data_IF_663919774231
#
_entry.id   IF_663919774231
#
_cell.length_a   1.000
_cell.length_b   1.000
_cell.length_c   1.000
_cell.angle_alpha   90.00
_cell.angle_beta   90.00
_cell.angle_gamma   90.00
#
_symmetry.space_group_name_H-M   'P 1'
#
loop_
_entity.id
_entity.type
_entity.pdbx_description
1 polymer ?
#
# COMPACT_ATOMS: atom_id res chain seq x y z
N UNK A 1 9.40 25.49 -7.09
CA UNK A 1 7.97 25.59 -6.63
C UNK A 1 7.05 24.46 -7.40
N UNK A 2 7.46 23.46 -7.92
CA UNK A 2 6.38 22.60 -9.04
C UNK A 2 6.51 21.13 -8.48
N UNK A 3 7.14 20.96 -7.07
CA UNK A 3 7.38 19.34 -6.56
C UNK A 3 6.18 19.41 -5.26
N UNK A 4 6.01 20.10 -5.16
CA UNK A 4 4.65 20.49 -3.80
C UNK A 4 3.57 19.66 -4.52
N UNK A 5 2.89 20.63 -5.77
CA UNK A 5 1.79 20.66 -6.36
C UNK A 5 1.98 18.87 -7.07
N UNK A 6 2.77 18.77 -7.73
CA UNK A 6 3.07 17.18 -8.10
C UNK A 6 2.71 16.13 -6.73
N UNK A 7 3.31 16.54 -5.72
CA UNK A 7 3.09 15.26 -4.64
C UNK A 7 1.67 15.52 -4.07
N UNK A 8 0.88 16.52 -3.76
CA UNK A 8 -0.71 17.11 -3.62
C UNK A 8 -1.50 16.11 -4.34
N UNK A 9 -1.16 15.83 -5.91
CA UNK A 9 -1.87 15.72 -7.05
C UNK A 9 -2.02 14.14 -6.78
N UNK A 10 -0.79 13.27 -6.43
CA UNK A 10 -0.86 11.97 -6.13
C UNK A 10 -1.11 11.22 -4.89
N UNK A 11 -1.15 11.74 -3.93
CA UNK A 11 -1.35 11.35 -2.83
C UNK A 11 -2.95 11.68 -2.68
N UNK A 12 -3.62 12.40 -2.88
CA UNK A 12 -5.53 12.98 -3.12
C UNK A 12 -5.57 11.98 -4.41
N UNK A 13 -5.11 11.84 -5.36
CA UNK A 13 -5.35 10.84 -6.02
C UNK A 13 -5.30 9.00 -5.97
N UNK A 14 -4.41 8.81 -4.76
CA UNK A 14 -4.59 7.41 -4.18
C UNK A 14 -5.61 7.62 -2.73
N UNK A 15 -5.82 8.13 -1.93
CA UNK A 15 -7.02 8.47 -1.07
C UNK A 15 -8.30 8.39 -2.38
N UNK A 16 -8.74 9.37 -3.15
CA UNK A 16 -10.03 8.98 -3.86
C UNK A 16 -9.69 7.76 -4.55
N UNK A 17 -8.28 6.69 -5.07
CA UNK A 17 -8.46 5.42 -5.36
C UNK A 17 -8.79 4.41 -4.77
N UNK A 18 -8.65 4.83 -3.17
CA UNK A 18 -9.23 3.87 -1.91
C UNK A 18 -10.62 3.97 -1.30
N UNK A 19 -10.99 4.88 -1.80
CA UNK A 19 -12.26 5.24 -1.73
C UNK A 19 -13.34 4.60 -2.40
N UNK A 20 -12.77 4.63 -3.95
CA UNK A 20 -13.43 4.09 -4.72
C UNK A 20 -13.55 2.65 -5.12
N UNK A 21 -11.97 2.07 -4.68
CA UNK A 21 -11.65 0.58 -4.56
C UNK A 21 -12.73 0.45 -3.27
N UNK A 22 -13.12 0.76 -2.06
CA UNK A 22 -14.01 0.31 -1.02
C UNK A 22 -15.06 0.60 -1.71
N UNK A 23 -15.76 1.90 -2.26
CA UNK A 23 -16.95 1.64 -3.25
C UNK A 23 -17.22 0.45 -4.16
N UNK A 24 -16.24 0.29 -5.25
CA UNK A 24 -16.18 -0.76 -6.09
C UNK A 24 -16.12 -2.43 -5.18
N UNK A 25 -15.33 -2.61 -3.94
CA UNK A 25 -15.26 -3.98 -2.99
C UNK A 25 -17.04 -4.40 -2.80
N UNK A 26 -17.45 -3.30 -2.19
CA UNK A 26 -19.02 -3.24 -1.62
C UNK A 26 -19.68 -3.52 -2.77
N UNK A 27 -19.73 -2.60 -3.89
CA UNK A 27 -20.41 -3.45 -4.86
C UNK A 27 -20.45 -4.66 -5.60
N UNK A 28 -18.69 -5.58 -5.24
CA UNK A 28 -18.43 -6.85 -5.85
C UNK A 28 -18.36 -8.00 -4.47
N UNK A 29 -19.71 -8.00 -3.79
CA UNK A 29 -19.83 -9.22 -3.25
C UNK A 29 -20.54 -10.57 -3.88
N UNK A 30 -19.67 -11.32 -3.85
CA UNK A 30 -20.13 -12.27 -4.43
C UNK A 30 -18.66 -13.38 -4.28
N UNK A 31 -18.24 -13.96 -3.22
CA UNK A 31 -17.38 -15.09 -3.33
C UNK A 31 -17.42 -15.02 -1.80
N UNK A 32 -18.10 -16.07 -1.34
CA UNK A 32 -18.90 -16.64 -0.26
C UNK A 32 -17.46 -17.33 0.48
N UNK A 33 -17.28 -16.90 2.13
CA UNK A 33 -16.79 -16.94 2.82
C UNK A 33 -16.99 -18.52 3.13
N UNK A 34 -16.95 -19.73 2.72
CA UNK A 34 -17.22 -20.99 3.69
C UNK A 34 -16.53 -20.97 4.59
N UNK A 35 -17.21 -21.94 5.91
CA UNK A 35 -16.58 -22.03 6.85
C UNK A 35 -15.29 -22.91 6.73
N UNK A 36 -14.80 -23.55 5.28
CA UNK A 36 -13.97 -24.97 4.93
C UNK A 36 -12.55 -24.41 4.15
N UNK A 37 -12.65 -22.80 4.28
CA UNK A 37 -11.20 -22.61 3.80
C UNK A 37 -10.42 -21.80 4.48
N UNK A 38 -9.88 -23.40 5.28
CA UNK A 38 -8.21 -23.37 5.48
C UNK A 38 -7.81 -23.21 4.33
N UNK A 39 -7.12 -21.63 4.18
CA UNK A 39 -6.46 -21.32 2.78
C UNK A 39 -5.26 -22.40 3.38
N UNK A 40 -5.08 -23.06 2.66
CA UNK A 40 -3.47 -23.52 2.63
C UNK A 40 -2.43 -22.24 3.06
N UNK A 41 -1.69 -22.35 4.05
CA UNK A 41 -1.01 -21.55 4.26
C UNK A 41 -0.15 -21.98 2.68
N UNK A 42 0.48 -21.87 2.12
CA UNK A 42 1.76 -21.32 1.60
C UNK A 42 2.51 -20.67 2.20
N UNK A 43 3.33 -21.46 3.01
CA UNK A 43 4.69 -20.49 4.01
C UNK A 43 4.92 -19.47 2.96
N UNK A 44 4.82 -18.47 2.67
CA UNK A 44 5.29 -17.54 1.92
C UNK A 44 6.53 -16.58 2.85
N UNK A 45 7.79 -16.56 2.32
CA UNK A 45 8.90 -16.20 3.07
C UNK A 45 8.49 -14.45 3.08
N UNK A 46 8.84 -13.79 4.44
CA UNK A 46 8.76 -12.31 4.35
C UNK A 46 9.40 -11.36 3.20
N UNK A 47 9.01 -10.55 2.85
CA UNK A 47 9.74 -9.45 2.07
C UNK A 47 11.12 -9.43 2.84
N UNK A 48 11.25 -9.42 3.86
CA UNK A 48 12.66 -9.03 5.02
C UNK A 48 14.03 -9.79 4.28
N UNK A 49 13.10 -11.58 4.69
CA UNK A 49 13.63 -12.66 4.60
C UNK A 49 14.20 -13.44 3.23
N UNK A 50 13.61 -12.34 1.54
CA UNK A 50 13.76 -13.05 0.73
C UNK A 50 15.15 -12.62 0.70
N UNK A 51 16.02 -13.26 -0.25
CA UNK A 51 17.49 -12.83 -0.89
C UNK A 51 17.47 -13.02 -2.52
N UNK A 52 16.96 -11.59 -2.49
CA UNK A 52 16.65 -11.70 -4.30
C UNK A 52 18.67 -11.86 -5.20
N UNK A 53 18.76 -11.84 -6.31
CA UNK A 53 20.27 -11.71 -6.59
C UNK A 53 20.32 -10.06 -6.98
N UNK A 54 21.75 -9.68 -6.67
CA UNK A 54 21.96 -8.53 -6.82
C UNK A 54 21.66 -7.67 -8.16
N UNK A 55 21.43 -6.70 -7.55
CA UNK A 55 20.67 -5.84 -8.67
C UNK A 55 19.08 -5.94 -8.90
N UNK A 56 18.72 -7.00 -8.24
CA UNK A 56 17.09 -7.05 -8.02
C UNK A 56 16.60 -7.28 -6.62
N UNK A 57 14.87 -7.04 -6.31
CA UNK A 57 14.59 -6.63 -5.23
C UNK A 57 12.82 -7.77 -5.61
N UNK A 58 12.30 -8.14 -4.31
CA UNK A 58 11.19 -8.61 -4.38
C UNK A 58 9.94 -7.49 -4.62
N UNK A 59 9.04 -8.28 -5.30
CA UNK A 59 8.25 -7.27 -5.08
C UNK A 59 7.08 -8.34 -5.41
N UNK A 60 5.40 -7.75 -4.96
CA UNK A 60 4.67 -8.59 -4.95
C UNK A 60 3.73 -8.49 -7.07
N UNK A 61 3.15 -9.43 -7.01
CA UNK A 61 2.62 -9.11 -8.66
C UNK A 61 2.20 -8.29 -8.89
N UNK A 62 1.32 -7.41 -8.01
CA UNK A 62 0.40 -6.09 -8.04
C UNK A 62 1.76 -5.21 -8.23
N UNK A 63 2.79 -5.07 -7.61
CA UNK A 63 3.74 -4.48 -7.47
C UNK A 63 4.41 -4.54 -8.98
N UNK A 64 4.91 -5.27 -9.39
CA UNK A 64 5.39 -6.10 -10.37
C UNK A 64 4.49 -5.56 -11.73
N UNK A 65 3.47 -5.35 -11.74
CA UNK A 65 2.68 -5.16 -12.60
C UNK A 65 2.67 -3.70 -12.60
N UNK A 66 3.08 -2.83 -11.76
CA UNK A 66 3.23 -1.51 -12.00
C UNK A 66 4.22 -0.68 -12.25
N UNK A 67 5.23 -1.41 -11.84
CA UNK A 67 6.78 -1.44 -12.31
C UNK A 67 7.04 -1.38 -13.84
N UNK A 68 6.35 -2.56 -14.43
CA UNK A 68 6.32 -2.61 -15.66
C UNK A 68 5.51 -1.75 -16.69
N UNK A 69 3.82 -1.58 -15.75
CA UNK A 69 3.18 -0.63 -16.72
C UNK A 69 3.84 0.82 -16.60
N UNK A 70 4.86 1.43 -16.01
CA UNK A 70 4.76 2.47 -15.32
C UNK A 70 5.12 4.06 -16.84
N UNK A 71 5.46 2.93 -18.10
CA UNK A 71 5.64 4.22 -19.49
C UNK A 71 4.26 4.51 -19.31
N UNK A 72 3.16 3.45 -19.53
CA UNK A 72 2.03 3.91 -20.06
C UNK A 72 1.22 4.54 -18.91
N UNK A 73 1.47 4.25 -17.39
CA UNK A 73 0.98 4.93 -16.49
C UNK A 73 1.36 6.73 -16.82
N UNK A 74 2.40 6.67 -16.89
CA UNK A 74 3.15 8.49 -17.35
C UNK A 74 2.35 8.75 -18.40
N UNK A 75 1.78 8.16 -18.97
CA UNK A 75 1.32 8.56 -20.28
C UNK A 75 -0.49 9.42 -19.79
N UNK A 76 -0.99 8.69 -19.08
CA UNK A 76 -2.40 8.78 -18.34
C UNK A 76 -2.44 9.65 -17.06
N UNK A 77 -0.72 9.91 -16.93
CA UNK A 77 -0.86 10.42 -15.67
C UNK A 77 -1.39 12.22 -15.19
N UNK A 78 -2.23 12.77 -16.75
CA UNK A 78 -2.31 14.05 -16.98
C UNK A 78 -4.05 14.45 -17.18
N UNK A 79 -4.30 13.42 -17.41
CA UNK A 79 -5.78 14.04 -17.54
C UNK A 79 -7.40 13.39 -16.78
N UNK A 80 -6.79 12.17 -15.57
CA UNK A 80 -8.02 12.43 -14.57
C UNK A 80 -8.10 10.52 -14.63
N UNK A 81 -9.12 10.09 -13.55
CA UNK A 81 -9.47 8.62 -12.96
C UNK A 81 -9.66 8.13 -14.38
N UNK A 82 -10.11 8.42 -14.98
CA UNK A 82 -10.93 7.44 -16.43
C UNK A 82 -9.55 6.98 -17.43
N UNK A 83 -8.57 7.76 -17.74
CA UNK A 83 -7.46 7.90 -18.20
C UNK A 83 -6.24 7.25 -17.19
N UNK A 84 -6.19 6.35 -16.53
CA UNK A 84 -5.71 5.86 -15.11
C UNK A 84 -5.91 4.57 -15.20
N UNK A 85 -7.34 4.42 -15.33
CA UNK A 85 -7.97 2.84 -15.68
C UNK A 85 -8.01 2.13 -16.50
N UNK A 86 -8.00 3.26 -17.78
CA UNK A 86 -7.15 3.28 -19.12
C UNK A 86 -5.99 2.45 -19.24
N UNK A 87 -4.66 3.40 -18.44
CA UNK A 87 -3.43 2.75 -18.79
C UNK A 87 -3.29 1.68 -17.60
N UNK A 88 -4.12 1.57 -16.84
CA UNK A 88 -3.88 -0.04 -15.95
C UNK A 88 -4.24 -1.03 -17.35
N UNK A 89 -4.98 -0.82 -17.98
CA UNK A 89 -5.70 -1.83 -18.36
C UNK A 89 -4.83 -2.24 -19.84
N UNK A 90 -4.21 -0.90 -20.28
CA UNK A 90 -3.55 -1.48 -21.34
C UNK A 90 -1.94 -2.08 -20.78
N UNK A 91 -1.43 -1.15 -19.56
CA UNK A 91 -0.42 -2.13 -19.27
C UNK A 91 -0.54 -3.60 -18.69
N UNK A 92 -1.67 -3.73 -18.56
CA UNK A 92 -2.31 -5.51 -18.39
C UNK A 92 -2.20 -6.82 -19.76
N UNK A 93 -2.51 -6.21 -20.39
CA UNK A 93 -2.86 -6.22 -21.65
C UNK A 93 -1.64 -6.77 -22.81
N UNK A 94 -0.52 -5.28 -22.35
CA UNK A 94 0.61 -5.51 -22.84
C UNK A 94 1.65 -6.51 -21.89
N UNK A 95 1.60 -6.42 -20.43
CA UNK A 95 1.98 -7.66 -19.60
C UNK A 95 1.89 -9.27 -20.13
N UNK A 96 0.65 -9.35 -20.36
CA UNK A 96 -0.10 -10.62 -20.81
C UNK A 96 0.13 -11.23 -22.26
N UNK A 97 0.45 -10.52 -23.35
CA UNK A 97 1.19 -10.30 -24.25
C UNK A 97 2.64 -10.85 -24.71
N UNK A 98 3.43 -10.03 -23.48
CA UNK A 98 4.46 -10.44 -23.09
C UNK A 98 4.85 -12.18 -22.63
N UNK A 99 4.15 -12.51 -21.78
CA UNK A 99 3.59 -13.63 -21.25
C UNK A 99 3.39 -14.74 -22.45
N UNK A 100 2.66 -14.63 -23.13
CA UNK A 100 1.75 -15.08 -24.39
C UNK A 100 3.29 -15.20 -25.17
N UNK A 101 3.92 -14.55 -25.44
CA UNK A 101 5.28 -14.62 -26.36
C UNK A 101 6.11 -15.79 -26.19
N UNK A 102 6.14 -15.11 -24.72
CA UNK A 102 7.55 -15.96 -24.00
C UNK A 102 7.13 -17.69 -23.45
N UNK A 103 6.12 -18.31 -23.76
CA UNK A 103 5.19 -19.67 -23.93
C UNK A 103 5.27 -20.05 -24.48
N UNK A 104 5.39 -19.23 -26.44
CA UNK A 104 5.48 -19.52 -27.38
C UNK A 104 3.54 -19.51 -27.99
N UNK A 105 3.10 -18.79 -27.16
CA UNK A 105 0.92 -18.81 -27.54
C UNK A 105 0.84 -17.49 -27.90
N UNK A 106 2.08 -17.00 -28.60
CA UNK A 106 0.93 -15.33 -28.82
C UNK A 106 0.51 -15.24 -29.70
N UNK A 107 -0.59 -14.62 -29.65
CA UNK A 107 -2.03 -14.17 -30.69
C UNK A 107 -1.94 -13.33 -31.55
N UNK A 108 -1.83 -13.17 -32.35
CA UNK A 108 -1.61 -12.50 -34.24
C UNK A 108 -3.25 -11.00 -33.68
N UNK A 109 -4.26 -11.40 -32.99
CA UNK A 109 -5.50 -10.96 -32.80
C UNK A 109 -4.92 -10.10 -31.62
N UNK A 110 -4.50 -10.63 -30.58
CA UNK A 110 -4.46 -9.29 -29.43
C UNK A 110 -3.18 -8.73 -29.65
N UNK A 111 -2.21 -8.94 -30.67
CA UNK A 111 -1.36 -7.91 -31.22
C UNK A 111 -1.89 -6.84 -31.81
N UNK A 112 -2.65 -6.94 -32.57
CA UNK A 112 -3.64 -6.08 -33.67
C UNK A 112 -4.24 -5.17 -31.99
N UNK A 113 -5.03 -5.71 -31.75
CA UNK A 113 -5.91 -4.96 -30.62
C UNK A 113 -5.28 -4.03 -29.63
N UNK A 114 -3.86 -4.79 -29.27
CA UNK A 114 -3.00 -3.86 -28.16
C UNK A 114 -2.78 -2.75 -29.02
N UNK A 115 -2.32 -2.56 -30.29
CA UNK A 115 -1.70 -1.93 -30.97
C UNK A 115 -2.94 -0.77 -31.14
N UNK A 116 -4.21 -1.32 -31.68
CA UNK A 116 -5.50 0.00 -31.85
C UNK A 116 -5.12 0.41 -30.45
N UNK A 117 -5.77 -0.04 -29.63
CA UNK A 117 -5.81 0.19 -28.44
C UNK A 117 -4.69 1.96 -27.99
N UNK A 118 -3.48 1.36 -28.07
CA UNK A 118 -2.45 2.38 -28.34
C UNK A 118 -2.81 3.41 -28.92
N UNK A 119 -2.71 3.28 -30.32
CA UNK A 119 -3.34 3.96 -31.57
C UNK A 119 -4.38 5.45 -30.96
N UNK A 120 -5.35 4.43 -30.63
CA UNK A 120 -6.75 5.45 -30.26
C UNK A 120 -6.58 6.31 -29.02
N UNK A 121 -6.22 5.68 -27.83
CA UNK A 121 -6.20 6.10 -26.52
C UNK A 121 -5.36 6.68 -26.47
N UNK A 122 -3.75 6.77 -26.62
CA UNK A 122 -2.81 7.14 -26.10
C UNK A 122 -2.15 8.03 -27.45
N UNK A 123 -3.02 8.39 -28.72
CA UNK A 123 -2.49 9.41 -29.94
C UNK A 123 -1.31 8.74 -30.20
N UNK A 124 -1.19 7.93 -30.56
CA UNK A 124 0.30 7.01 -31.08
C UNK A 124 -0.36 7.02 -32.39
N UNK A 125 0.52 7.27 -33.34
CA UNK A 125 0.22 6.32 -35.25
C UNK A 125 0.93 5.03 -34.77
N UNK A 126 -0.22 4.35 -35.58
CA UNK A 126 0.38 2.56 -35.48
C UNK A 126 1.44 2.26 -35.82
N UNK A 127 2.21 3.17 -36.35
CA UNK A 127 3.76 2.43 -36.55
C UNK A 127 4.86 2.53 -35.13
N UNK A 128 4.08 3.95 -34.08
CA UNK A 128 4.60 4.35 -32.77
C UNK A 128 4.23 3.61 -31.94
N UNK A 129 2.85 2.62 -32.17
CA UNK A 129 2.08 2.30 -31.24
C UNK A 129 2.77 0.52 -31.21
N UNK A 130 3.30 0.18 -32.77
CA UNK A 130 3.94 -0.64 -32.99
C UNK A 130 5.42 -1.27 -32.18
N UNK A 131 6.15 0.05 -32.60
CA UNK A 131 7.66 0.12 -31.60
C UNK A 131 7.26 0.61 -30.11
N UNK A 132 6.28 0.97 -29.68
CA UNK A 132 5.92 0.91 -28.02
C UNK A 132 5.53 -0.30 -27.60
N UNK A 133 4.97 -1.54 -27.96
CA UNK A 133 4.60 -2.42 -27.45
C UNK A 133 5.86 -3.24 -27.98
N UNK A 134 6.94 -3.22 -28.98
CA UNK A 134 8.56 -4.01 -28.92
C UNK A 134 9.20 -3.44 -28.11
N UNK A 135 9.06 -2.24 -27.46
CA UNK A 135 9.95 -1.68 -26.24
C UNK A 135 9.43 -2.27 -24.70
N UNK A 136 8.28 -2.17 -24.92
CA UNK A 136 7.25 -3.11 -23.65
C UNK A 136 7.80 -4.62 -23.84
N UNK A 137 7.60 -4.94 -24.45
CA UNK A 137 8.10 -6.51 -24.23
C UNK A 137 9.81 -6.79 -24.03
N UNK A 138 10.70 -5.79 -24.81
CA UNK A 138 11.92 -5.61 -24.12
C UNK A 138 12.37 -5.38 -22.48
N UNK A 139 11.44 -4.27 -22.16
CA UNK A 139 10.83 -4.00 -20.78
C UNK A 139 10.54 -5.17 -19.76
N UNK A 140 9.54 -6.32 -20.32
CA UNK A 140 9.30 -6.90 -19.30
C UNK A 140 10.05 -8.15 -19.09
N UNK A 141 11.66 -8.22 -20.41
CA UNK A 141 12.37 -9.14 -19.97
C UNK A 141 13.28 -8.64 -19.67
N UNK A 142 13.63 -7.12 -19.45
CA UNK A 142 14.86 -6.43 -18.62
C UNK A 142 14.92 -6.16 -17.34
N UNK A 143 13.24 -6.14 -16.67
CA UNK A 143 13.06 -5.92 -15.16
C UNK A 143 12.59 -7.37 -14.89
N UNK A 144 12.32 -8.37 -15.46
CA UNK A 144 11.94 -9.59 -14.96
C UNK A 144 12.30 -10.73 -15.90
N UNK A 145 13.93 -10.96 -15.44
CA UNK A 145 14.23 -11.99 -16.68
C UNK A 145 14.22 -13.26 -15.90
N UNK A 146 13.54 -14.32 -17.03
CA UNK A 146 12.88 -15.98 -16.36
C UNK A 146 13.36 -16.74 -14.93
N UNK A 147 14.94 -16.40 -15.72
CA UNK A 147 15.94 -17.27 -15.23
C UNK A 147 16.09 -16.93 -13.87
N UNK A 148 16.15 -15.87 -13.17
CA UNK A 148 16.05 -15.60 -11.75
C UNK A 148 14.59 -15.23 -11.33
N UNK A 149 13.49 -15.55 -11.37
CA UNK A 149 12.23 -15.53 -10.91
C UNK A 149 12.14 -16.77 -9.84
N UNK A 150 11.99 -16.44 -8.76
CA UNK A 150 11.38 -17.63 -7.22
C UNK A 150 10.35 -18.48 -8.02
N UNK A 151 10.37 -19.63 -7.65
CA UNK A 151 9.32 -20.88 -8.40
C UNK A 151 8.10 -20.58 -7.14
N UNK A 152 8.00 -19.81 -6.45
CA UNK A 152 6.89 -19.10 -5.21
C UNK A 152 5.38 -18.27 -6.25
N UNK A 153 4.36 -19.02 -6.17
CA UNK A 153 3.38 -17.91 -7.24
C UNK A 153 3.16 -16.59 -7.18
N UNK A 154 3.58 -15.70 -6.10
CA UNK A 154 3.08 -14.83 -5.51
C UNK A 154 4.37 -13.60 -5.21
N UNK A 155 5.17 -13.97 -5.62
CA UNK A 155 6.89 -12.75 -5.81
C UNK A 155 6.93 -12.85 -6.87
N UNK A 156 7.71 -11.34 -7.00
CA UNK A 156 8.83 -11.67 -8.32
C UNK A 156 9.81 -10.84 -7.88
N UNK A 157 10.79 -10.87 -8.91
CA UNK A 157 12.19 -10.33 -8.49
C UNK A 157 12.13 -9.72 -9.73
N UNK A 158 12.10 -7.78 -9.61
CA UNK A 158 12.21 -6.55 -10.49
C UNK A 158 13.36 -6.26 -10.16
N UNK A 159 14.59 -5.77 -11.55
CA UNK A 159 15.40 -5.49 -11.55
C UNK A 159 15.33 -3.92 -11.20
N UNK A 160 16.30 -3.62 -9.90
CA UNK A 160 16.38 -2.17 -9.51
C UNK A 160 17.06 -0.94 -10.70
N UNK A 161 16.08 0.03 -11.40
CA UNK A 161 16.74 0.91 -12.23
C UNK A 161 17.27 1.72 -11.44
N UNK A 162 17.02 2.46 -10.49
CA UNK A 162 17.38 3.56 -9.21
C UNK A 162 17.78 3.13 -8.01
N UNK A 163 18.70 3.50 -7.83
CA UNK A 163 19.66 3.35 -6.44
C UNK A 163 18.89 5.17 -5.46
N UNK A 164 18.38 4.75 -4.39
CA UNK A 164 17.95 5.57 -3.78
C UNK A 164 18.54 5.77 -2.45
N UNK A 165 18.48 7.31 -1.73
CA UNK A 165 19.41 7.70 -0.61
C UNK A 165 18.24 7.26 0.23
N UNK A 166 18.56 6.02 1.43
CA UNK A 166 17.36 6.01 2.44
C UNK A 166 17.98 6.31 3.86
N UNK A 167 17.81 7.62 4.37
CA UNK A 167 17.35 8.77 5.35
C UNK A 167 16.50 8.14 6.54
N UNK A 168 16.90 7.72 7.62
CA UNK A 168 15.84 7.52 8.46
C UNK A 168 15.14 8.75 8.41
N UNK A 169 13.74 8.67 9.53
CA UNK A 169 13.26 9.93 9.90
C UNK A 169 13.88 11.16 10.76
N UNK A 170 13.90 11.97 10.46
CA UNK A 170 14.48 13.36 11.37
C UNK A 170 12.92 13.83 12.65
N UNK A 171 13.37 12.79 13.53
CA UNK A 171 12.34 13.04 14.75
C UNK A 171 12.56 14.13 15.27
N UNK A 172 13.38 15.79 14.94
CA UNK A 172 13.33 16.66 15.48
C UNK A 172 12.15 17.39 14.51
N UNK A 173 11.69 17.35 13.59
CA UNK A 173 10.60 17.51 13.00
C UNK A 173 8.96 17.39 13.66
N UNK A 174 8.97 16.64 14.36
CA UNK A 174 7.66 16.14 15.07
C UNK A 174 8.10 16.51 16.93
N UNK A 175 7.11 17.70 16.99
CA UNK A 175 7.03 17.38 18.95
C UNK A 175 6.29 16.52 19.72
N UNK A 176 7.25 15.69 20.12
CA UNK A 176 5.80 14.90 20.53
C UNK A 176 5.76 15.07 21.91
N UNK A 177 6.02 16.53 22.79
CA UNK A 177 6.07 16.46 23.65
C UNK A 177 4.87 17.53 24.44
N UNK A 178 4.34 17.99 23.13
CA UNK A 178 3.24 18.91 23.08
C UNK A 178 2.19 18.52 24.12
N UNK A 179 1.24 18.98 24.71
CA UNK A 179 0.57 19.51 25.82
C UNK A 179 -0.61 18.63 25.10
N UNK A 180 -1.09 17.38 25.94
CA UNK A 180 -2.79 16.69 25.36
C UNK A 180 -3.92 17.45 24.91
N UNK A 181 -4.11 17.36 23.83
CA UNK A 181 -5.26 18.29 23.01
C UNK A 181 -6.84 17.43 23.64
N UNK A 182 -7.86 17.94 24.84
CA UNK A 182 -9.27 17.09 25.55
C UNK A 182 -10.03 16.61 24.38
N UNK A 183 -10.76 15.51 24.49
CA UNK A 183 -11.35 14.84 23.65
C UNK A 183 -12.90 15.80 23.35
N UNK A 184 -13.19 16.34 22.27
CA UNK A 184 -14.58 16.87 21.80
C UNK A 184 -15.70 15.39 21.78
N UNK A 185 -16.74 16.19 21.18
CA UNK A 185 -18.13 15.00 21.26
C UNK A 185 -17.02 13.94 19.94
N UNK A 186 -16.96 14.69 18.57
CA UNK A 186 -16.42 13.59 17.60
C UNK A 186 -15.95 12.84 17.97
N UNK A 187 -14.60 13.44 18.77
CA UNK A 187 -13.18 12.33 19.38
C UNK A 187 -14.06 11.23 19.98
N UNK A 188 -14.99 11.30 20.89
CA UNK A 188 -15.63 10.29 21.67
C UNK A 188 -16.42 9.32 21.07
N UNK A 189 -17.37 9.73 20.10
CA UNK A 189 -18.09 9.29 19.16
C UNK A 189 -16.97 8.90 17.90
N UNK A 190 -15.70 8.78 17.49
CA UNK A 190 -14.61 8.18 17.20
C UNK A 190 -14.10 6.96 17.93
N UNK A 191 -13.93 7.26 19.25
CA UNK A 191 -13.29 6.24 19.87
C UNK A 191 -14.33 5.63 20.59
N UNK A 192 -15.43 5.92 20.68
CA UNK A 192 -16.56 4.50 20.86
C UNK A 192 -16.91 3.37 19.87
N UNK A 193 -16.42 4.00 18.08
CA UNK A 193 -16.72 3.23 17.00
C UNK A 193 -15.46 2.10 16.99
N UNK A 194 -14.24 2.89 17.42
CA UNK A 194 -12.59 1.79 17.60
C UNK A 194 -12.96 0.68 18.92
N UNK A 195 -13.83 1.24 19.73
CA UNK A 195 -13.95 0.16 21.32
C UNK A 195 -14.73 -0.26 20.48
N UNK A 196 -15.88 -0.52 19.91
CA UNK A 196 -16.99 -1.52 19.15
C UNK A 196 -16.09 -1.77 18.32
N UNK A 197 -15.42 -1.69 17.62
CA UNK A 197 -14.91 -2.99 16.42
C UNK A 197 -13.78 -3.60 17.33
N UNK A 198 -13.06 -2.99 18.63
CA UNK A 198 -12.57 -4.61 19.64
C UNK A 198 -13.27 -5.52 19.45
N UNK A 199 -14.88 -5.09 19.87
CA UNK A 199 -16.00 -5.82 20.57
C UNK A 199 -16.49 -7.17 19.33
N UNK A 200 -16.23 -6.71 18.37
CA UNK A 200 -16.67 -7.53 16.96
C UNK A 200 -15.21 -8.24 16.93
N UNK A 201 -13.87 -7.63 17.19
CA UNK A 201 -12.51 -8.95 16.95
C UNK A 201 -13.39 -10.02 17.96
N UNK A 202 -13.17 -9.48 19.58
CA UNK A 202 -13.25 -10.07 20.83
C UNK A 202 -14.18 -11.23 20.69
N UNK A 203 -15.51 -10.61 20.28
CA UNK A 203 -16.45 -11.74 19.54
C UNK A 203 -16.90 -12.45 18.84
N UNK A 204 -15.19 -12.37 18.13
CA UNK A 204 -15.11 -13.49 16.72
C UNK A 204 -15.94 -13.38 15.77
N UNK A 205 -16.62 -12.00 15.82
CA UNK A 205 -18.25 -11.84 14.74
C UNK A 205 -17.88 -12.18 13.24
N UNK A 206 -17.99 -12.33 12.41
CA UNK A 206 -18.29 -13.10 11.00
C UNK A 206 -18.41 -11.28 10.22
N UNK A 207 -17.19 -11.48 9.60
CA UNK A 207 -16.77 -10.30 8.28
C UNK A 207 -17.49 -9.91 7.95
N UNK A 208 -18.92 -9.73 7.61
CA UNK A 208 -19.85 -9.32 6.81
C UNK A 208 -20.82 -8.56 7.98
N UNK A 209 -20.75 -8.82 9.60
CA UNK A 209 -21.61 -8.08 10.17
C UNK A 209 -20.48 -6.51 10.50
N UNK A 210 -19.52 -6.61 10.20
CA UNK A 210 -18.90 -5.63 10.89
C UNK A 210 -18.26 -5.06 9.82
N UNK A 211 -17.81 -5.07 8.78
CA UNK A 211 -17.08 -4.37 7.82
C UNK A 211 -17.66 -2.96 7.63
N UNK A 212 -19.10 -3.29 7.49
CA UNK A 212 -19.45 -1.40 7.06
C UNK A 212 -19.16 -0.55 8.32
N UNK A 213 -19.39 -1.28 9.57
CA UNK A 213 -18.76 -0.78 10.93
C UNK A 213 -17.34 -0.14 10.37
N UNK A 214 -16.46 -1.23 9.88
CA UNK A 214 -14.89 -0.85 10.12
C UNK A 214 -14.65 0.52 8.99
N UNK A 215 -15.65 0.46 8.17
CA UNK A 215 -15.22 1.43 6.91
C UNK A 215 -15.81 3.12 7.66
N UNK A 216 -16.94 2.62 8.33
CA UNK A 216 -17.11 4.29 9.28
C UNK A 216 -16.09 4.66 9.88
N UNK A 217 -15.87 3.82 10.81
CA UNK A 217 -14.57 3.72 12.06
C UNK A 217 -13.16 4.10 11.24
N UNK A 218 -12.56 3.68 9.95
CA UNK A 218 -11.66 3.83 9.66
C UNK A 218 -11.76 5.30 9.36
N UNK A 219 -12.70 5.38 8.22
CA UNK A 219 -12.88 6.92 7.99
C UNK A 219 -12.81 8.23 8.98
N UNK A 220 -13.66 7.80 9.80
CA UNK A 220 -13.65 8.71 11.00
C UNK A 220 -12.21 8.68 12.09
N UNK A 221 -11.40 7.75 12.30
CA UNK A 221 -10.10 7.62 12.71
C UNK A 221 -9.04 8.48 11.88
N UNK A 222 -9.41 8.39 10.50
CA UNK A 222 -8.40 9.14 9.89
C UNK A 222 -8.96 11.01 9.67
N UNK A 223 -9.70 10.95 9.22
CA UNK A 223 -10.34 12.30 9.58
C UNK A 223 -9.86 13.42 11.07
N UNK A 224 -10.19 12.62 12.15
CA UNK A 224 -10.06 13.02 13.36
C UNK A 224 -8.59 13.01 13.74
N UNK A 225 -7.72 12.50 13.45
CA UNK A 225 -6.60 12.45 13.59
C UNK A 225 -5.54 12.82 12.37
N UNK A 226 -6.17 13.35 11.41
CA UNK A 226 -5.87 14.74 10.64
C UNK A 226 -6.05 16.03 10.93
N UNK A 227 -7.01 16.14 11.44
CA UNK A 227 -7.39 17.34 12.22
C UNK A 227 -6.63 17.43 13.49
N UNK A 228 -6.29 16.57 14.17
CA UNK A 228 -4.96 16.56 15.67
C UNK A 228 -3.77 16.93 15.42
N UNK A 229 -3.36 16.22 13.62
CA UNK A 229 -2.09 16.20 13.37
C UNK A 229 -2.13 18.20 13.20
N UNK A 230 -3.11 18.77 12.15
CA UNK A 230 -3.21 20.78 12.00
C UNK A 230 -3.29 21.02 13.18
N UNK A 231 -3.68 20.63 14.29
CA UNK A 231 -3.90 21.89 15.56
C UNK A 231 -2.78 21.32 16.33
N UNK A 232 -1.41 20.53 16.68
CA UNK A 232 -0.88 19.75 16.66
C UNK A 232 0.54 20.70 16.13
N UNK A 233 0.44 21.10 14.72
CA UNK A 233 1.25 22.01 14.02
C UNK A 233 1.48 21.56 13.06
N UNK A 234 1.56 20.00 12.58
CA UNK A 234 2.13 19.05 11.82
C UNK A 234 1.44 19.18 10.38
N UNK A 235 1.15 20.23 9.76
CA UNK A 235 0.27 20.46 8.41
C UNK A 235 0.80 19.62 7.50
N UNK A 236 2.23 19.58 7.33
CA UNK A 236 2.90 18.83 6.38
C UNK A 236 2.92 17.55 6.19
N UNK A 237 2.13 16.80 7.33
CA UNK A 237 1.85 15.46 7.68
C UNK A 237 0.32 15.02 7.23
N UNK A 238 -0.20 16.34 7.15
CA UNK A 238 -1.96 15.44 7.42
C UNK A 238 -2.32 14.59 6.04
N UNK A 239 -1.50 14.97 4.92
CA UNK A 239 -2.01 14.28 3.42
C UNK A 239 -1.46 12.71 3.67
N UNK A 240 -0.19 12.43 4.22
CA UNK A 240 0.52 10.89 4.27
C UNK A 240 0.38 10.47 5.34
N UNK A 241 0.11 11.20 6.35
CA UNK A 241 -0.24 10.71 7.86
C UNK A 241 -1.51 9.43 8.26
N UNK A 242 -2.81 9.99 7.48
CA UNK A 242 -3.69 9.52 8.02
C UNK A 242 -4.01 8.67 6.71
N UNK A 243 -3.18 8.47 5.57
CA UNK A 243 -3.22 7.01 4.86
C UNK A 243 -2.63 5.98 5.31
N UNK A 244 -1.32 6.54 6.12
CA UNK A 244 -0.71 5.74 6.41
C UNK A 244 -1.50 4.83 7.69
N UNK A 245 -2.29 5.44 8.12
CA UNK A 245 -2.84 5.12 9.17
C UNK A 245 -4.37 4.11 9.20
N UNK A 246 -4.96 4.63 7.44
CA UNK A 246 -6.01 3.33 7.16
C UNK A 246 -5.08 2.11 6.54
N UNK A 247 -3.93 2.46 6.23
CA UNK A 247 -2.85 0.87 5.80
C UNK A 247 -2.63 0.13 6.80
N UNK A 248 -2.50 0.74 8.02
CA UNK A 248 -2.24 0.04 9.17
C UNK A 248 -3.52 -0.31 9.82
N UNK A 249 -4.70 0.39 9.91
CA UNK A 249 -6.44 -0.53 10.25
C UNK A 249 -6.44 -1.15 10.00
N UNK A 250 -6.25 -1.40 8.26
CA UNK A 250 -6.60 -2.58 7.48
C UNK A 250 -5.88 -3.55 7.97
N UNK A 251 -4.41 -3.60 8.15
CA UNK A 251 -3.76 -4.29 9.36
C UNK A 251 -4.15 -4.56 10.07
N UNK A 252 -4.12 -4.49 11.27
CA UNK A 252 -4.73 -4.73 12.40
C UNK A 252 -6.14 -5.25 11.92
N UNK A 253 -7.42 -4.72 11.90
CA UNK A 253 -8.60 -5.63 11.44
C UNK A 253 -8.83 -6.37 10.66
N UNK A 254 -8.43 -6.08 9.49
CA UNK A 254 -9.15 -6.79 7.96
C UNK A 254 -7.64 -7.81 7.66
N UNK A 255 -6.68 -8.19 8.30
CA UNK A 255 -5.54 -9.31 7.86
C UNK A 255 -6.05 -10.25 9.10
N UNK A 256 -5.59 -11.20 8.22
CA UNK A 256 -5.82 -12.47 8.92
C UNK A 256 -4.46 -12.68 10.01
N UNK A 257 -4.76 -12.40 11.41
CA UNK A 257 -4.02 -12.84 12.33
C UNK A 257 -4.39 -13.91 13.49
N UNK A 258 -3.40 -14.93 13.73
CA UNK A 258 -3.39 -16.20 14.03
C UNK A 258 -4.16 -16.03 15.55
N UNK A 259 -3.53 -14.92 16.44
CA UNK A 259 -4.30 -14.20 17.36
C UNK A 259 -5.37 -13.40 17.19
N UNK A 260 -6.11 -13.27 18.44
CA UNK A 260 -7.40 -11.88 18.19
C UNK A 260 -6.41 -10.64 18.41
N UNK A 261 -6.22 -10.03 17.33
CA UNK A 261 -5.39 -8.43 17.35
C UNK A 261 -6.47 -7.20 17.66
N UNK A 262 -6.04 -6.26 18.21
CA UNK A 262 -6.24 -5.06 18.19
C UNK A 262 -5.17 -4.11 18.61
N UNK A 263 -5.58 -2.46 18.29
CA UNK A 263 -5.03 -1.39 18.59
C UNK A 263 -4.38 -1.71 19.88
N UNK A 264 -5.10 -2.24 20.48
CA UNK A 264 -4.80 -2.33 22.38
C UNK A 264 -4.00 -3.83 22.68
N UNK A 265 -3.60 -4.78 21.51
CA UNK A 265 -3.54 -5.61 21.88
C UNK A 265 -2.47 -6.39 21.16
N UNK A 266 -1.88 -5.70 20.33
CA UNK A 266 -0.96 -6.19 18.97
C UNK A 266 0.20 -6.13 19.60
N UNK A 267 0.85 -7.46 19.33
CA UNK A 267 2.51 -7.90 19.83
C UNK A 267 3.32 -7.34 18.90
N UNK A 268 4.24 -7.58 19.88
CA UNK A 268 5.68 -6.65 18.93
C UNK A 268 5.73 -7.62 17.44
N UNK A 269 5.53 -8.97 17.22
CA UNK A 269 5.20 -10.03 16.07
C UNK A 269 5.09 -9.55 15.00
N UNK A 270 3.03 -8.89 15.42
CA UNK A 270 2.91 -8.46 14.19
C UNK A 270 3.44 -6.75 13.98
N UNK A 271 3.73 -5.97 14.82
CA UNK A 271 4.42 -4.77 14.23
C UNK A 271 5.91 -5.29 13.14
N UNK A 272 6.06 -6.16 13.56
CA UNK A 272 7.57 -6.45 12.64
C UNK A 272 6.90 -6.71 11.24
N UNK A 273 6.11 -7.82 11.41
CA UNK A 273 5.25 -8.44 10.17
C UNK A 273 4.81 -6.92 9.19
N UNK A 274 4.08 -6.40 9.81
CA UNK A 274 3.31 -4.56 9.23
C UNK A 274 4.53 -4.20 8.75
N UNK A 275 6.12 -3.46 9.13
CA UNK A 275 6.90 -3.03 9.16
C UNK A 275 7.47 -4.01 7.62
N UNK A 276 8.16 -5.15 8.22
CA UNK A 276 8.97 -5.73 7.39
C UNK A 276 8.68 -6.55 5.98
N UNK A 277 7.38 -6.88 6.04
CA UNK A 277 6.53 -7.41 5.25
C UNK A 277 5.16 -6.60 4.43
N UNK A 278 4.07 -6.22 5.52
CA UNK A 278 2.78 -5.88 4.81
C UNK A 278 3.06 -4.83 4.52
N UNK A 279 3.36 -3.93 4.87
CA UNK A 279 3.63 -2.22 4.03
C UNK A 279 4.61 -2.20 2.57
N UNK A 280 5.96 -3.03 3.07
CA UNK A 280 6.78 -3.29 1.44
C UNK A 280 5.62 -4.57 0.49
N UNK A 281 5.17 -4.54 0.79
CA UNK A 281 4.28 -5.61 -0.20
C UNK A 281 2.71 -5.77 -1.06
N UNK A 282 2.06 -4.52 0.25
CA UNK A 282 0.72 -3.94 -0.25
C UNK A 282 0.51 -2.58 -0.58
N UNK A 283 1.84 -1.64 -0.18
CA UNK A 283 1.92 -0.22 -0.45
C UNK A 283 2.74 -0.06 -1.14
N UNK A 284 2.55 1.12 -2.69
CA UNK A 284 3.10 1.52 -3.33
C UNK A 284 3.72 2.63 -3.73
N UNK A 285 4.67 3.38 -2.93
CA UNK A 285 4.69 4.82 -2.90
C UNK A 285 6.60 4.68 -2.93
N UNK A 286 7.27 6.37 -2.80
CA UNK A 286 8.36 6.44 -3.57
C UNK A 286 9.50 5.30 -1.97
N UNK A 287 10.47 5.11 -2.34
CA UNK A 287 11.02 4.78 -1.41
C UNK A 287 11.67 5.24 0.18
N UNK A 288 11.85 6.42 -0.07
CA UNK A 288 11.59 7.79 1.05
C UNK A 288 10.19 7.82 1.78
N UNK A 289 9.12 7.65 1.06
CA UNK A 289 7.80 7.83 1.48
C UNK A 289 7.49 6.68 2.60
N UNK A 290 8.22 5.26 2.82
CA UNK A 290 8.10 4.33 4.08
C UNK A 290 8.67 4.50 4.89
N UNK A 291 9.57 5.29 4.93
CA UNK A 291 10.52 5.91 6.01
C UNK A 291 9.26 6.69 7.31
N UNK A 292 8.21 6.94 6.75
CA UNK A 292 7.38 7.78 7.41
C UNK A 292 6.59 6.94 7.98
N UNK A 293 6.50 5.84 8.21
CA UNK A 293 5.33 4.80 9.01
C UNK A 293 5.75 4.28 10.45
N UNK A 294 7.27 4.53 10.56
CA UNK A 294 7.31 4.49 11.91
C UNK A 294 6.52 5.82 12.77
N UNK A 295 7.06 6.84 12.53
CA UNK A 295 6.65 8.30 13.07
C UNK A 295 4.90 8.38 13.14
N UNK A 296 4.55 8.21 11.81
CA UNK A 296 3.19 8.09 11.90
C UNK A 296 2.25 7.29 12.72
N UNK A 297 2.36 5.98 12.66
CA UNK A 297 2.03 4.95 13.72
C UNK A 297 2.40 5.23 15.21
N UNK A 298 3.39 5.64 15.69
CA UNK A 298 3.75 6.97 17.49
C UNK A 298 2.69 7.51 17.43
N UNK A 299 2.65 8.95 16.18
CA UNK A 299 1.42 9.37 16.66
C UNK A 299 -0.01 9.29 16.63
N UNK A 300 -0.47 8.34 15.85
CA UNK A 300 -1.63 7.56 15.70
C UNK A 300 -1.59 7.18 17.26
N UNK A 301 -0.39 6.39 17.92
CA UNK A 301 -0.65 5.80 19.14
C UNK A 301 -0.93 6.89 20.20
N UNK A 302 -0.40 8.10 20.13
CA UNK A 302 -0.52 9.25 21.34
C UNK A 302 -1.63 9.84 20.82
N UNK A 303 -1.83 10.12 19.52
CA UNK A 303 -3.42 10.64 19.16
C UNK A 303 -4.53 10.02 20.29
N UNK A 304 -4.41 8.20 19.94
CA UNK A 304 -5.54 7.63 21.08
C UNK A 304 -5.72 7.43 21.99
N UNK A 305 -4.36 7.75 22.84
CA UNK A 305 -4.10 7.84 24.03
C UNK A 305 -4.99 9.12 24.42
N UNK A 306 -4.80 10.00 23.75
CA UNK A 306 -5.14 11.61 24.00
C UNK A 306 -6.41 11.59 24.46
N UNK A 307 -6.95 10.95 22.79
CA UNK A 307 -8.55 10.81 23.01
C UNK A 307 -9.30 9.85 24.05
N UNK A 308 -8.37 8.82 25.09
CA UNK A 308 -8.89 8.05 25.40
C UNK A 308 -9.49 6.80 25.26
N UNK A 309 -9.18 6.29 24.12
CA UNK A 309 -8.99 5.49 23.48
C UNK A 309 -7.96 4.40 24.17
N UNK A 310 -6.99 4.33 24.67
CA UNK A 310 -6.02 3.51 25.47
C UNK A 310 -5.42 5.02 26.72
N UNK A 311 -4.99 3.95 27.88
CA UNK A 311 -4.65 5.05 28.79
C UNK A 311 -2.67 5.35 29.05
N UNK A 312 -2.26 4.70 28.42
CA UNK A 312 -0.68 4.56 27.77
C UNK A 312 -0.07 4.09 26.48
N UNK A 313 0.27 4.89 25.79
CA UNK A 313 0.74 4.35 24.36
C UNK A 313 2.46 4.29 24.39
N UNK A 314 2.85 4.20 25.76
CA UNK A 314 4.34 4.30 25.52
C UNK A 314 5.15 3.16 25.18
N UNK A 315 4.62 1.85 25.67
CA UNK A 315 5.19 0.34 25.58
C UNK A 315 5.01 0.32 24.08
N UNK A 316 3.60 0.80 22.95
CA UNK A 316 3.99 0.42 21.67
C UNK A 316 4.57 0.98 20.83
N UNK A 317 4.93 2.51 21.65
CA UNK A 317 6.01 3.78 20.88
C UNK A 317 7.24 2.77 20.78
N UNK A 318 7.67 2.84 21.90
CA UNK A 318 9.15 1.91 22.61
C UNK A 318 8.83 0.42 21.48
N UNK A 319 8.56 0.05 21.28
CA UNK A 319 8.31 -1.51 20.31
C UNK A 319 8.48 -0.52 19.05
N UNK A 320 7.82 0.38 18.72
CA UNK A 320 8.37 0.70 17.16
C UNK A 320 9.68 1.54 17.19
N UNK A 321 10.35 2.33 18.31
CA UNK A 321 11.61 2.47 18.31
C UNK A 321 12.86 1.69 18.07
N UNK A 322 12.30 0.12 18.54
CA UNK A 322 12.87 -0.93 18.25
C UNK A 322 13.44 -1.31 17.22
N UNK A 323 12.10 -1.27 16.04
CA UNK A 323 11.98 -2.19 15.24
C UNK A 323 12.27 -1.09 14.31
N UNK A 324 12.41 0.46 14.56
CA UNK A 324 12.58 0.99 13.53
C UNK A 324 13.93 0.83 12.49
N UNK A 325 14.73 1.30 13.88
CA UNK A 325 16.03 0.78 12.83
C UNK A 325 16.74 -0.78 12.31
N UNK A 326 15.86 -1.13 12.15
CA UNK A 326 15.64 -2.73 11.58
C UNK A 326 14.86 -2.41 10.41
N UNK A 327 13.73 -1.78 10.11
CA UNK A 327 13.07 -1.36 8.87
C UNK A 327 13.92 -0.46 8.31
N UNK A 328 14.53 0.70 8.64
CA UNK A 328 15.67 1.31 7.70
C UNK A 328 16.72 0.48 7.06
N UNK A 329 16.89 0.00 7.49
CA UNK A 329 18.04 -1.67 7.19
C UNK A 329 17.92 -2.48 6.04
N UNK A 330 16.16 -2.77 6.35
CA UNK A 330 15.58 -3.58 5.31
C UNK A 330 15.11 -2.82 4.16
N UNK A 331 14.56 -1.41 3.98
CA UNK A 331 14.28 -0.28 2.82
C UNK A 331 16.37 -0.01 2.42
N UNK A 332 16.79 0.21 2.71
CA UNK A 332 18.32 0.52 2.21
C UNK A 332 18.57 -1.16 1.55
N UNK A 333 18.93 -2.32 1.88
CA UNK A 333 18.68 -3.39 1.45
C UNK A 333 17.78 -3.67 0.04
N UNK A 334 16.98 -3.21 0.23
CA UNK A 334 15.55 -3.25 -1.04
C UNK A 334 15.90 -2.16 -2.12
N UNK A 335 15.81 -0.40 -1.67
CA UNK A 335 15.96 0.41 -2.36
C UNK A 335 17.38 1.18 -2.48
N UNK A 336 18.43 1.18 -1.71
CA UNK A 336 19.75 1.71 -1.87
C UNK A 336 20.54 1.48 -2.41
#
# INVERSE_FOLDING_TARGET
MGSKKKKKVKISKRRAQSQLKKKKKQKRRLIKNSPDNRVSYMERPSFSDMEPPDGFRPVSISQAMMEYAKPVMEMGENQGIEDMNLAMQAGMLLWNYSISLEDGHADKKMKKEIIRLLAKEFDMSRSDAGLFLEQMIERKEHLFPKDIQPKHAMTMFVRREMTHLITGFNYNKIDFSSSPIPPDREDRDMVESVQRMDQYIAGGSDYDTWEDHYFEMEEKCGNRFELWLKEKGHEEYCENFPFYTETYLNFVYRYNHDDLTTLKSITPEYLEEFFADYVLRKVIIEPYEYTLFPPAMKLLYKFLSEKGYMDDHTAITEIIDQIGPSFIRILRKRFG
#
